data_IF_520242260034
#
_entry.id   IF_520242260034
#
_cell.length_a   1.000
_cell.length_b   1.000
_cell.length_c   1.000
_cell.angle_alpha   90.00
_cell.angle_beta   90.00
_cell.angle_gamma   90.00
#
_symmetry.space_group_name_H-M   'P 1'
#
loop_
_entity.id
_entity.type
_entity.pdbx_description
1 polymer ?
#
# COMPACT_ATOMS: atom_id res chain seq x y z
N UNK A 1 34.45 -66.81 -57.11
CA UNK A 1 34.34 -65.60 -55.74
C UNK A 1 33.58 -64.50 -56.55
N UNK A 2 32.71 -64.01 -55.88
CA UNK A 2 32.06 -62.93 -56.42
C UNK A 2 31.72 -61.53 -55.47
N UNK A 3 32.23 -60.76 -56.35
CA UNK A 3 32.42 -58.99 -55.02
C UNK A 3 31.10 -58.63 -55.57
N UNK A 4 30.57 -58.75 -54.01
CA UNK A 4 29.11 -57.37 -54.20
C UNK A 4 29.85 -55.83 -54.17
N UNK A 5 29.31 -55.77 -55.03
CA UNK A 5 29.68 -53.66 -55.53
C UNK A 5 28.18 -53.07 -54.81
N UNK A 6 29.12 -52.60 -53.52
CA UNK A 6 27.87 -51.82 -52.43
C UNK A 6 27.69 -50.18 -53.21
N UNK A 7 26.34 -50.31 -53.57
CA UNK A 7 25.96 -48.89 -54.41
C UNK A 7 25.66 -47.48 -53.71
N UNK A 8 26.81 -46.78 -53.32
CA UNK A 8 26.65 -45.35 -52.48
C UNK A 8 25.64 -44.49 -53.39
N UNK A 9 24.71 -44.20 -53.02
CA UNK A 9 23.64 -43.30 -53.71
C UNK A 9 23.68 -42.18 -53.44
N UNK A 10 24.82 -41.27 -53.66
CA UNK A 10 25.03 -39.63 -53.12
C UNK A 10 23.81 -38.90 -53.62
N UNK A 11 22.77 -38.95 -52.30
CA UNK A 11 21.81 -37.54 -52.68
C UNK A 11 22.44 -36.33 -53.01
N UNK A 12 22.21 -35.81 -54.16
CA UNK A 12 22.34 -34.42 -54.58
C UNK A 12 22.30 -33.62 -53.52
N UNK A 13 22.97 -32.28 -52.69
CA UNK A 13 21.96 -31.53 -51.72
C UNK A 13 21.37 -30.59 -52.84
N UNK A 14 19.91 -29.93 -51.35
CA UNK A 14 19.17 -29.49 -52.19
C UNK A 14 19.50 -28.18 -52.76
N UNK A 15 18.97 -27.36 -53.96
CA UNK A 15 19.45 -26.38 -54.28
C UNK A 15 19.00 -25.29 -53.42
N UNK A 16 20.12 -24.10 -53.64
CA UNK A 16 20.07 -23.08 -52.90
C UNK A 16 19.06 -22.53 -52.41
N UNK A 17 18.22 -22.33 -53.80
CA UNK A 17 17.02 -21.90 -53.39
C UNK A 17 16.04 -22.14 -51.89
N UNK A 18 15.91 -23.93 -51.93
CA UNK A 18 14.80 -24.88 -51.08
C UNK A 18 15.54 -24.28 -49.42
N UNK A 19 17.04 -23.82 -49.88
CA UNK A 19 17.53 -23.24 -48.34
C UNK A 19 16.91 -22.45 -47.46
N UNK A 20 17.31 -21.33 -48.71
CA UNK A 20 16.89 -20.26 -48.47
C UNK A 20 15.26 -20.02 -47.74
N UNK A 21 14.60 -20.63 -49.05
CA UNK A 21 12.85 -20.19 -48.56
C UNK A 21 12.94 -21.12 -46.99
N UNK A 22 13.31 -22.37 -46.38
CA UNK A 22 13.53 -23.19 -45.07
C UNK A 22 13.88 -22.36 -44.19
N UNK A 23 14.84 -21.60 -44.65
CA UNK A 23 15.43 -20.56 -43.33
C UNK A 23 14.66 -19.60 -43.32
N UNK A 24 14.18 -19.09 -44.00
CA UNK A 24 13.20 -17.84 -43.74
C UNK A 24 11.87 -18.07 -43.25
N UNK A 25 11.14 -19.96 -43.50
CA UNK A 25 10.21 -20.66 -42.96
C UNK A 25 10.23 -20.69 -41.36
N UNK A 26 11.50 -21.16 -41.13
CA UNK A 26 11.73 -21.22 -39.19
C UNK A 26 11.40 -20.04 -38.66
N UNK A 27 12.16 -18.97 -39.54
CA UNK A 27 12.58 -17.28 -38.96
C UNK A 27 10.51 -17.16 -38.47
N UNK A 28 9.83 -16.91 -39.56
CA UNK A 28 8.95 -16.74 -39.58
C UNK A 28 7.99 -16.98 -38.37
N UNK A 29 7.72 -18.72 -38.37
CA UNK A 29 7.69 -19.84 -37.54
C UNK A 29 8.18 -19.20 -35.97
N UNK A 30 9.29 -19.12 -36.16
CA UNK A 30 9.96 -18.37 -34.81
C UNK A 30 9.65 -17.13 -34.15
N UNK A 31 9.12 -16.55 -34.71
CA UNK A 31 8.36 -15.19 -34.44
C UNK A 31 7.00 -15.02 -34.34
N UNK A 32 6.55 -16.10 -34.98
CA UNK A 32 4.59 -16.03 -34.54
C UNK A 32 4.79 -16.78 -33.17
N UNK A 33 5.76 -17.88 -32.85
CA UNK A 33 5.53 -18.39 -31.76
C UNK A 33 6.06 -17.29 -30.32
N UNK A 34 7.16 -16.64 -30.86
CA UNK A 34 7.54 -15.47 -29.50
C UNK A 34 5.85 -14.73 -29.48
N UNK A 35 5.42 -14.05 -30.35
CA UNK A 35 4.08 -13.42 -30.57
C UNK A 35 3.18 -13.77 -29.73
N UNK A 36 2.98 -15.09 -29.71
CA UNK A 36 1.75 -15.89 -29.54
C UNK A 36 2.10 -16.29 -27.74
N UNK A 37 3.30 -16.58 -27.40
CA UNK A 37 3.72 -16.37 -25.92
C UNK A 37 3.78 -15.34 -25.31
N UNK A 38 4.25 -14.31 -25.75
CA UNK A 38 4.40 -12.93 -25.32
C UNK A 38 2.54 -12.31 -25.00
N UNK A 39 1.32 -12.51 -25.80
CA UNK A 39 0.09 -12.47 -26.06
C UNK A 39 -0.54 -13.47 -24.88
N UNK A 40 0.10 -14.57 -24.67
CA UNK A 40 -0.48 -15.86 -23.70
C UNK A 40 0.19 -14.95 -21.79
N UNK A 41 1.31 -14.69 -22.14
CA UNK A 41 1.44 -14.23 -20.97
C UNK A 41 1.40 -13.09 -20.25
N UNK A 42 1.38 -12.09 -21.24
CA UNK A 42 0.14 -10.52 -21.22
C UNK A 42 -1.13 -10.89 -20.63
N UNK A 43 -2.02 -11.93 -21.41
CA UNK A 43 -3.06 -12.23 -20.44
C UNK A 43 -3.43 -12.50 -19.40
N UNK A 44 -2.26 -13.57 -19.12
CA UNK A 44 -2.15 -14.19 -17.66
C UNK A 44 -1.49 -12.92 -16.93
N UNK A 45 -0.53 -12.24 -17.01
CA UNK A 45 -0.73 -10.62 -16.38
C UNK A 45 -1.73 -10.01 -15.80
N UNK A 46 -3.03 -9.51 -17.11
CA UNK A 46 -3.67 -8.82 -16.62
C UNK A 46 -4.63 -9.62 -15.60
N UNK A 47 -5.21 -10.84 -15.98
CA UNK A 47 -6.17 -11.84 -15.17
C UNK A 47 -5.17 -11.73 -13.82
N UNK A 48 -4.28 -11.65 -13.52
CA UNK A 48 -3.36 -11.81 -12.38
C UNK A 48 -3.99 -10.76 -11.99
N UNK A 49 -3.70 -9.48 -11.96
CA UNK A 49 -3.67 -8.40 -11.75
C UNK A 49 -5.19 -8.03 -11.24
N UNK A 50 -5.89 -8.55 -12.24
CA UNK A 50 -7.53 -8.44 -11.82
C UNK A 50 -8.04 -9.12 -10.33
N UNK A 51 -7.11 -10.23 -10.56
CA UNK A 51 -8.23 -10.92 -9.28
C UNK A 51 -7.44 -11.06 -8.28
N UNK A 52 -6.18 -10.18 -8.35
CA UNK A 52 -5.54 -9.55 -6.96
C UNK A 52 -6.20 -8.44 -6.45
N UNK A 53 -6.74 -7.43 -7.36
CA UNK A 53 -7.31 -6.25 -6.92
C UNK A 53 -8.79 -6.20 -6.41
N UNK A 54 -9.14 -7.84 -7.34
CA UNK A 54 -10.80 -8.60 -6.32
C UNK A 54 -10.71 -8.72 -5.02
N UNK A 55 -9.42 -9.62 -4.71
CA UNK A 55 -9.11 -10.14 -3.71
C UNK A 55 -8.94 -9.18 -2.85
N UNK A 56 -8.08 -8.11 -3.05
CA UNK A 56 -7.66 -6.85 -1.99
C UNK A 56 -9.20 -6.51 -1.89
N UNK A 57 -10.05 -5.94 -2.34
CA UNK A 57 -11.21 -5.75 -2.76
C UNK A 57 -12.21 -6.26 -1.82
N UNK A 58 -12.45 -7.72 -1.61
CA UNK A 58 -13.39 -8.28 -0.50
C UNK A 58 -12.50 -8.59 0.66
N UNK A 59 -11.39 -8.48 0.76
CA UNK A 59 -10.66 -8.60 2.12
C UNK A 59 -10.92 -6.73 2.75
N UNK A 60 -11.41 -5.97 2.01
CA UNK A 60 -11.76 -4.77 2.45
C UNK A 60 -13.27 -4.76 3.06
N UNK A 61 -13.92 -5.87 2.25
CA UNK A 61 -15.32 -6.24 2.77
C UNK A 61 -15.49 -6.66 4.10
N UNK A 62 -14.66 -7.64 4.05
CA UNK A 62 -14.04 -8.56 4.83
C UNK A 62 -14.26 -9.78 4.98
N UNK A 63 -15.12 -10.16 3.36
CA UNK A 63 -14.71 -11.67 2.67
C UNK A 63 -13.77 -12.16 2.37
N UNK A 64 -13.09 -12.81 3.62
CA UNK A 64 -11.99 -13.82 3.58
C UNK A 64 -12.42 -14.74 2.48
N UNK A 65 -13.52 -15.81 2.28
CA UNK A 65 -13.16 -17.04 1.42
C UNK A 65 -13.45 -16.54 0.13
N UNK A 66 -13.75 -15.21 -0.59
CA UNK A 66 -13.71 -14.51 -1.49
C UNK A 66 -12.40 -14.12 -1.84
N UNK A 67 -11.79 -13.36 -0.97
CA UNK A 67 -10.09 -13.39 -1.28
C UNK A 67 -9.42 -13.69 -0.97
N UNK A 68 -9.18 -14.65 -0.47
CA UNK A 68 -8.64 -16.24 -0.63
C UNK A 68 -8.72 -16.86 -2.38
N UNK A 69 -9.84 -17.30 -2.26
CA UNK A 69 -10.35 -17.42 -3.96
C UNK A 69 -9.80 -16.99 -5.13
N UNK A 70 -9.69 -15.45 -4.96
CA UNK A 70 -9.41 -14.57 -6.18
C UNK A 70 -7.91 -14.78 -5.73
N UNK A 71 -7.38 -14.42 -4.75
CA UNK A 71 -5.51 -14.57 -4.80
C UNK A 71 -5.39 -15.58 -5.04
N UNK A 72 -5.98 -16.70 -4.52
CA UNK A 72 -5.32 -18.34 -4.65
C UNK A 72 -5.38 -18.47 -6.49
N UNK A 73 -6.22 -17.88 -6.87
CA UNK A 73 -6.40 -17.46 -8.67
C UNK A 73 -5.46 -16.73 -9.08
N UNK A 74 -5.56 -15.66 -8.59
CA UNK A 74 -3.90 -14.56 -9.14
C UNK A 74 -2.63 -14.96 -8.85
N UNK A 75 -2.44 -16.01 -7.82
CA UNK A 75 -0.79 -16.74 -7.38
C UNK A 75 -1.14 -17.89 -8.40
N UNK A 76 -1.45 -18.59 -9.09
CA UNK A 76 -1.95 -19.26 -10.45
C UNK A 76 -1.12 -18.88 -11.77
N UNK A 77 -1.99 -17.33 -11.66
CA UNK A 77 -1.75 -16.96 -13.24
C UNK A 77 -0.12 -16.10 -13.10
N UNK A 78 0.41 -15.49 -12.25
CA UNK A 78 1.40 -15.20 -12.25
C UNK A 78 2.22 -15.15 -10.53
N UNK A 79 2.66 -16.24 -10.50
CA UNK A 79 3.31 -16.42 -9.12
C UNK A 79 4.68 -15.55 -9.06
N UNK A 80 4.97 -14.41 -10.34
CA UNK A 80 6.16 -13.75 -10.23
C UNK A 80 5.49 -12.12 -9.89
N UNK A 81 4.39 -12.22 -9.53
CA UNK A 81 3.37 -10.75 -9.57
C UNK A 81 3.96 -10.20 -7.99
N UNK A 82 4.69 -9.60 -7.71
CA UNK A 82 4.39 -9.21 -6.29
C UNK A 82 3.40 -8.86 -5.58
N UNK A 83 2.66 -7.81 -5.94
CA UNK A 83 1.21 -7.38 -5.94
C UNK A 83 0.37 -8.35 -5.11
N UNK A 84 0.18 -9.78 -5.79
CA UNK A 84 -0.28 -10.99 -5.46
C UNK A 84 0.19 -11.40 -4.07
N UNK A 85 1.84 -11.26 -4.32
CA UNK A 85 2.55 -11.61 -2.83
C UNK A 85 2.00 -10.99 -1.55
N UNK A 86 1.96 -9.61 -1.57
CA UNK A 86 1.96 -8.42 -0.79
C UNK A 86 0.66 -8.69 -0.25
N UNK A 87 -0.63 -8.59 -1.32
CA UNK A 87 -2.24 -8.86 -1.22
C UNK A 87 -2.12 -10.35 -0.61
N UNK A 88 -1.60 -11.51 -0.69
CA UNK A 88 -1.72 -12.71 0.18
C UNK A 88 -1.34 -12.57 1.52
N UNK A 89 -0.43 -11.62 1.53
CA UNK A 89 0.32 -11.17 3.17
C UNK A 89 -0.85 -11.02 3.65
N UNK A 90 -1.30 -10.06 3.26
CA UNK A 90 -2.68 -9.09 4.12
C UNK A 90 -3.95 -10.31 4.28
N UNK A 91 -4.09 -11.17 3.38
CA UNK A 91 -5.02 -12.26 3.89
C UNK A 91 -4.53 -13.15 5.18
N UNK A 92 -3.34 -13.44 5.10
CA UNK A 92 -3.12 -14.35 6.17
C UNK A 92 -2.93 -14.09 7.29
N UNK A 93 -2.66 -12.63 7.37
CA UNK A 93 -3.05 -11.78 8.90
C UNK A 93 -4.39 -11.93 9.02
N UNK A 94 -5.21 -11.15 8.06
CA UNK A 94 -6.57 -11.43 8.42
C UNK A 94 -7.21 -12.65 9.25
N UNK A 95 -6.40 -14.05 8.58
CA UNK A 95 -6.94 -15.23 8.93
C UNK A 95 -6.15 -15.51 10.14
N UNK A 96 -5.27 -14.83 11.15
CA UNK A 96 -4.33 -15.16 12.22
C UNK A 96 -3.61 -15.83 11.78
N UNK A 97 -2.72 -15.79 10.90
CA UNK A 97 -1.61 -16.74 10.48
C UNK A 97 -0.40 -16.02 10.18
N UNK A 98 0.04 -15.33 11.06
CA UNK A 98 1.26 -14.05 10.98
C UNK A 98 2.79 -14.89 10.40
N UNK A 99 2.95 -16.29 10.37
CA UNK A 99 4.02 -17.02 9.38
C UNK A 99 3.90 -16.96 8.22
N UNK A 100 2.67 -17.37 7.60
CA UNK A 100 2.60 -17.05 6.70
C UNK A 100 2.34 -15.71 5.92
N UNK A 101 1.81 -14.91 6.68
CA UNK A 101 1.68 -13.41 6.08
C UNK A 101 3.32 -12.55 6.14
N UNK A 102 4.50 -13.11 6.95
CA UNK A 102 5.80 -12.95 6.89
C UNK A 102 6.47 -13.87 5.73
N UNK A 103 5.94 -14.67 5.56
CA UNK A 103 6.97 -15.42 4.26
C UNK A 103 6.24 -14.88 2.75
N UNK A 104 4.93 -14.20 2.97
CA UNK A 104 4.40 -13.92 1.81
C UNK A 104 5.30 -12.23 1.51
N UNK A 105 4.95 -12.11 2.66
CA UNK A 105 5.76 -10.52 2.11
C UNK A 105 6.97 -10.47 2.02
N UNK A 106 8.22 -11.68 2.50
CA UNK A 106 8.98 -11.94 2.12
C UNK A 106 9.41 -12.40 0.89
N UNK A 107 8.48 -13.06 0.27
CA UNK A 107 8.40 -13.35 -1.31
C UNK A 107 7.83 -12.32 -1.76
N UNK A 108 7.57 -10.89 -1.95
CA UNK A 108 7.10 -9.65 -2.29
C UNK A 108 8.25 -8.77 -2.33
N UNK A 109 9.06 -8.93 -1.65
CA UNK A 109 10.25 -8.00 -1.45
C UNK A 109 11.30 -8.77 -2.11
N UNK A 110 11.37 -10.43 -2.35
CA UNK A 110 12.65 -10.65 -2.91
C UNK A 110 12.46 -10.22 -5.00
N UNK A 111 10.86 -10.44 -5.11
CA UNK A 111 10.40 -10.19 -6.28
C UNK A 111 11.12 -8.56 -7.02
N UNK A 112 10.52 -7.83 -5.73
CA UNK A 112 10.42 -6.27 -5.88
C UNK A 112 11.40 -5.65 -4.61
N UNK A 113 12.53 -5.60 -4.47
CA UNK A 113 13.01 -5.17 -3.58
C UNK A 113 13.24 -3.86 -3.44
N UNK A 114 13.25 -3.24 -4.38
CA UNK A 114 13.17 -1.75 -4.59
C UNK A 114 11.36 -0.81 -4.87
N UNK A 115 10.43 -2.32 -4.48
CA UNK A 115 9.04 -1.27 -4.72
C UNK A 115 9.05 -1.00 -3.30
N UNK A 116 8.20 0.52 -3.27
CA UNK A 116 7.85 1.61 -2.22
C UNK A 116 6.66 0.60 -1.34
N UNK A 117 6.14 0.33 -2.24
CA UNK A 117 4.35 -0.13 -1.87
C UNK A 117 4.81 -1.17 -1.28
N UNK A 118 5.29 -2.55 -1.78
CA UNK A 118 5.54 -3.35 -1.09
C UNK A 118 6.03 -3.52 0.38
N UNK A 119 6.96 -2.30 0.49
CA UNK A 119 7.91 -1.87 1.44
C UNK A 119 7.19 -1.24 2.49
N UNK A 120 6.24 -0.51 1.99
CA UNK A 120 5.33 0.15 3.15
C UNK A 120 4.22 -0.84 3.47
N UNK A 121 3.41 -1.62 2.62
CA UNK A 121 2.46 -2.75 3.00
C UNK A 121 3.05 -3.80 4.23
N UNK A 122 4.55 -3.97 4.00
CA UNK A 122 5.44 -4.80 4.89
C UNK A 122 5.63 -4.05 6.47
N UNK A 123 5.84 -2.79 6.19
CA UNK A 123 6.52 -1.77 6.86
C UNK A 123 4.56 -1.90 8.42
N UNK A 124 3.93 -1.86 7.74
CA UNK A 124 2.25 -1.90 7.97
C UNK A 124 2.47 -2.54 9.19
N UNK A 125 2.67 -4.19 8.38
CA UNK A 125 2.33 -5.71 9.53
C UNK A 125 3.23 -5.41 10.23
N UNK A 126 4.59 -5.41 10.12
CA UNK A 126 5.61 -5.02 11.16
C UNK A 126 5.31 -4.42 12.47
N UNK A 127 4.95 -3.31 12.21
CA UNK A 127 3.93 -2.81 13.26
C UNK A 127 3.06 -3.33 14.35
N UNK A 128 1.92 -3.74 13.15
CA UNK A 128 0.55 -4.74 14.15
C UNK A 128 1.38 -5.98 14.76
N UNK A 129 2.23 -6.44 14.69
CA UNK A 129 2.77 -7.65 15.15
C UNK A 129 3.85 -6.78 15.93
N UNK A 130 4.38 -6.19 16.13
CA UNK A 130 5.01 -5.26 17.57
C UNK A 130 6.38 -5.20 16.83
N UNK A 131 6.79 -5.15 16.45
CA UNK A 131 8.21 -5.25 15.43
C UNK A 131 8.37 -3.91 14.93
N UNK A 132 8.09 -2.68 15.86
CA UNK A 132 8.00 -1.96 15.47
C UNK A 132 9.56 -0.71 14.63
N UNK A 133 10.73 -2.02 15.53
CA UNK A 133 11.79 -1.00 15.20
C UNK A 133 11.99 -1.22 13.67
N UNK A 134 11.81 -2.46 12.94
CA UNK A 134 11.52 -2.72 11.24
C UNK A 134 10.74 -2.44 10.87
N UNK A 135 9.58 -1.96 11.31
CA UNK A 135 8.31 -1.55 10.71
C UNK A 135 8.67 0.36 10.33
N UNK A 136 9.34 1.06 11.78
CA UNK A 136 9.85 2.59 11.30
C UNK A 136 10.95 2.34 10.71
N UNK A 137 11.64 1.57 10.34
CA UNK A 137 13.34 1.98 9.69
C UNK A 137 12.68 1.60 8.07
N UNK A 138 11.73 0.46 7.55
CA UNK A 138 10.96 0.41 6.50
C UNK A 138 10.24 1.99 6.20
N UNK A 139 9.63 2.26 6.76
CA UNK A 139 8.85 3.48 6.84
C UNK A 139 9.67 4.76 6.03
N UNK A 140 10.81 4.75 7.03
CA UNK A 140 11.79 5.94 6.39
C UNK A 140 12.56 5.50 5.00
N UNK A 141 12.94 4.40 4.96
CA UNK A 141 13.51 4.15 3.98
C UNK A 141 12.69 4.69 2.33
N UNK A 142 11.29 3.99 2.56
CA UNK A 142 10.33 4.34 1.68
C UNK A 142 10.20 5.56 1.42
N UNK A 143 10.37 6.29 2.60
CA UNK A 143 9.81 8.35 2.47
C UNK A 143 11.27 8.63 2.12
N UNK A 144 12.48 8.21 2.00
CA UNK A 144 13.49 8.62 1.45
C UNK A 144 13.40 8.03 -0.38
N UNK A 145 12.76 7.42 -0.84
CA UNK A 145 12.45 6.85 -2.05
C UNK A 145 12.16 7.52 -2.74
N UNK A 146 12.68 8.49 -3.81
CA UNK A 146 12.38 9.05 -5.06
C UNK A 146 11.13 8.70 -5.73
N UNK A 147 10.95 7.36 -6.04
CA UNK A 147 9.78 6.76 -6.60
C UNK A 147 8.66 6.87 -5.96
N UNK A 148 8.70 6.95 -4.69
CA UNK A 148 7.28 7.15 -3.85
C UNK A 148 6.66 8.10 -3.98
N UNK A 149 5.53 8.38 -4.38
CA UNK A 149 5.00 9.46 -4.70
C UNK A 149 4.26 10.18 -3.49
N UNK A 150 4.23 9.66 -2.23
CA UNK A 150 3.24 9.58 -1.53
C UNK A 150 4.72 9.72 0.16
N UNK A 151 5.63 10.51 0.26
CA UNK A 151 6.34 10.21 1.14
C UNK A 151 5.98 10.42 2.61
N UNK A 152 4.76 11.76 2.76
CA UNK A 152 3.99 11.99 3.93
C UNK A 152 3.19 10.32 4.03
N UNK A 153 2.74 9.52 3.67
CA UNK A 153 1.80 8.65 3.80
C UNK A 153 2.73 7.67 4.67
N UNK A 154 4.22 7.44 4.54
CA UNK A 154 5.32 6.46 5.27
C UNK A 154 5.48 7.26 6.37
N UNK A 155 5.85 8.48 6.15
CA UNK A 155 6.13 9.16 7.73
C UNK A 155 4.84 9.43 8.52
N UNK A 156 3.88 9.60 8.15
CA UNK A 156 2.41 9.31 9.04
C UNK A 156 2.37 7.66 9.40
N UNK A 157 2.51 6.87 8.79
CA UNK A 157 2.29 5.39 9.29
C UNK A 157 3.65 5.10 10.04
N UNK A 158 4.60 5.36 9.98
CA UNK A 158 6.42 5.32 11.29
C UNK A 158 5.44 6.34 12.42
N UNK A 159 4.75 7.89 11.97
CA UNK A 159 4.21 8.10 13.37
C UNK A 159 3.46 7.42 14.24
N UNK A 160 2.26 6.63 13.00
CA UNK A 160 1.12 5.77 13.91
C UNK A 160 1.66 4.55 14.28
N UNK A 161 2.92 4.14 14.03
CA UNK A 161 3.22 2.95 14.34
C UNK A 161 4.23 2.97 15.81
N UNK A 162 4.70 4.45 15.90
CA UNK A 162 5.36 4.75 16.71
C UNK A 162 4.41 5.12 18.47
N UNK A 163 3.40 5.57 17.88
CA UNK A 163 2.38 6.27 18.70
C UNK A 163 1.77 4.75 19.34
N UNK A 164 1.54 4.02 18.87
CA UNK A 164 1.50 2.38 19.28
C UNK A 164 2.16 1.70 20.16
N UNK A 165 3.15 1.59 19.93
CA UNK A 165 4.71 1.85 21.00
C UNK A 165 4.85 2.44 22.24
N UNK A 166 3.65 3.30 22.16
CA UNK A 166 3.73 4.74 23.16
C UNK A 166 5.22 5.66 23.45
N UNK A 167 5.88 5.17 22.20
CA UNK A 167 7.09 6.24 21.26
C UNK A 167 6.35 7.71 21.51
N UNK A 168 5.84 8.74 22.12
CA UNK A 168 5.16 9.72 21.35
C UNK A 168 6.34 10.69 20.91
N UNK A 169 7.02 10.96 21.41
CA UNK A 169 8.19 12.08 21.07
C UNK A 169 8.43 11.70 19.41
N UNK A 170 8.92 10.55 19.66
CA UNK A 170 9.35 10.00 18.32
C UNK A 170 8.59 9.75 17.12
N UNK A 171 7.05 9.57 17.65
CA UNK A 171 5.38 9.71 16.69
C UNK A 171 5.54 11.19 16.22
N UNK A 172 5.83 11.93 17.08
CA UNK A 172 5.55 13.66 17.11
C UNK A 172 6.41 13.60 15.81
N UNK A 173 7.73 13.73 15.94
CA UNK A 173 8.73 14.21 14.91
C UNK A 173 8.40 13.65 13.34
N UNK A 174 7.56 11.89 13.29
CA UNK A 174 7.50 11.20 12.12
C UNK A 174 6.38 11.96 11.40
N UNK A 175 5.38 12.99 12.20
CA UNK A 175 4.08 13.61 11.62
C UNK A 175 4.48 14.60 11.33
N UNK A 176 5.56 15.61 12.15
CA UNK A 176 5.80 16.76 11.47
C UNK A 176 6.79 16.33 10.59
N UNK A 177 7.61 15.57 9.96
CA UNK A 177 7.83 15.62 8.98
C UNK A 177 6.88 15.08 7.67
N UNK A 178 5.44 14.64 8.40
CA UNK A 178 4.59 14.21 7.12
C UNK A 178 4.04 15.34 6.75
N UNK A 179 3.99 16.62 7.93
CA UNK A 179 3.43 18.09 7.55
C UNK A 179 4.65 18.96 6.50
N UNK A 180 5.88 18.52 7.09
CA UNK A 180 6.73 19.19 6.03
C UNK A 180 6.80 18.96 4.71
N UNK A 181 6.86 17.37 4.13
CA UNK A 181 6.21 17.29 3.13
C UNK A 181 5.11 17.22 2.60
N UNK A 182 4.28 17.84 3.17
CA UNK A 182 2.53 17.73 2.40
C UNK A 182 2.02 18.43 3.59
N UNK A 183 1.59 20.16 3.59
CA UNK A 183 0.93 20.44 4.77
C UNK A 183 -0.45 20.69 4.72
N UNK A 184 -0.65 19.92 3.91
CA UNK A 184 -2.77 19.94 4.18
C UNK A 184 -3.08 18.53 4.18
N UNK A 185 -2.10 17.63 4.81
CA UNK A 185 -2.15 16.22 4.85
C UNK A 185 -2.70 16.52 6.99
N UNK A 186 -4.57 16.45 6.40
CA UNK A 186 -5.05 16.21 7.42
C UNK A 186 -4.99 15.52 8.47
N UNK A 187 -4.84 13.80 8.50
CA UNK A 187 -4.72 12.83 9.12
C UNK A 187 -2.65 13.07 9.74
N UNK A 188 -1.91 13.83 9.37
CA UNK A 188 -0.74 14.13 10.26
C UNK A 188 -1.22 14.98 11.19
N UNK A 189 -2.05 16.06 10.58
CA UNK A 189 -2.47 17.03 11.29
C UNK A 189 -3.36 17.15 12.90
N UNK A 190 -4.28 16.12 12.26
CA UNK A 190 -5.29 15.31 13.75
C UNK A 190 -4.42 14.68 14.81
N UNK A 191 -3.45 13.61 13.98
CA UNK A 191 -2.83 12.44 14.69
C UNK A 191 -1.40 13.32 15.94
N UNK A 192 -0.79 14.57 15.31
CA UNK A 192 0.03 15.39 15.57
C UNK A 192 -0.96 16.10 17.13
N UNK A 193 -1.76 16.49 16.74
CA UNK A 193 -2.92 17.69 17.76
C UNK A 193 -3.01 16.77 18.68
N UNK A 194 -3.87 15.39 18.35
CA UNK A 194 -4.09 14.65 19.81
C UNK A 194 -3.26 14.08 20.41
N UNK A 195 -1.75 13.54 19.91
CA UNK A 195 -0.74 13.31 20.59
C UNK A 195 -0.61 14.98 21.42
N UNK A 196 -0.56 15.79 21.21
CA UNK A 196 -0.21 17.06 22.00
C UNK A 196 -0.93 16.85 23.08
N UNK A 197 -2.52 17.15 22.65
CA UNK A 197 -3.46 16.69 23.28
C UNK A 197 -3.10 15.32 24.89
N UNK A 198 -3.60 14.34 24.28
CA UNK A 198 -3.29 13.46 25.25
C UNK A 198 -2.07 13.43 26.50
N UNK A 199 -0.92 14.48 25.60
CA UNK A 199 0.09 14.54 26.14
C UNK A 199 0.14 16.01 27.34
N UNK A 200 -0.89 16.39 27.45
CA UNK A 200 -1.97 17.51 28.59
C UNK A 200 -1.01 18.95 27.92
N UNK A 201 -0.17 18.90 26.46
CA UNK A 201 0.56 20.11 25.68
C UNK A 201 -0.45 21.10 24.89
N UNK A 202 -1.51 21.57 25.82
CA UNK A 202 -2.93 22.09 25.20
C UNK A 202 -2.78 22.97 24.29
N UNK A 203 -1.45 24.12 24.88
CA UNK A 203 -1.50 24.97 23.71
C UNK A 203 -0.81 24.76 22.25
N UNK A 204 0.10 23.86 22.29
CA UNK A 204 0.05 23.17 20.88
C UNK A 204 -0.42 22.57 20.56
N UNK A 205 -1.61 21.42 21.29
CA UNK A 205 -2.57 20.76 20.07
C UNK A 205 -3.30 21.82 19.64
N UNK A 206 -4.04 23.09 20.43
CA UNK A 206 -4.35 24.02 19.72
C UNK A 206 -3.80 24.95 18.43
N UNK A 207 -2.67 25.02 18.61
CA UNK A 207 -1.90 25.78 17.81
C UNK A 207 -2.23 24.65 16.54
N UNK A 208 -1.38 23.90 16.23
CA UNK A 208 -1.65 22.58 15.54
C UNK A 208 -2.99 22.32 14.78
N UNK A 209 -4.21 22.51 15.01
CA UNK A 209 -5.40 22.57 14.80
C UNK A 209 -5.67 23.98 14.11
N UNK A 210 -5.47 25.11 14.75
CA UNK A 210 -5.43 26.53 14.48
C UNK A 210 -4.86 26.98 12.98
N UNK A 211 -3.48 26.25 12.60
CA UNK A 211 -2.52 26.42 11.78
C UNK A 211 -3.20 25.43 10.68
N UNK A 212 -3.99 24.39 11.02
CA UNK A 212 -4.30 23.55 9.68
C UNK A 212 -5.56 24.29 9.33
N UNK A 213 -6.57 24.52 10.05
CA UNK A 213 -7.61 24.98 10.00
C UNK A 213 -7.75 26.34 9.09
N UNK A 214 -6.51 26.78 9.41
CA UNK A 214 -6.83 28.50 9.22
C UNK A 214 -6.31 28.65 7.68
N UNK A 215 -5.02 27.54 6.88
CA UNK A 215 -4.31 27.44 5.82
C UNK A 215 -5.38 26.48 4.88
N UNK A 216 -6.10 25.58 5.43
CA UNK A 216 -6.79 24.22 4.74
C UNK A 216 -7.70 24.15 4.63
N UNK A 217 -8.79 23.37 4.03
CA UNK A 217 -10.17 22.75 4.19
C UNK A 217 -9.88 21.86 5.33
N UNK A 218 -11.34 22.59 6.35
CA UNK A 218 -11.31 21.51 7.57
C UNK A 218 -12.12 20.32 7.41
N UNK A 219 -11.23 19.82 8.50
CA UNK A 219 -11.86 17.88 8.54
C UNK A 219 -12.81 18.06 9.95
N UNK A 220 -13.80 16.75 9.84
CA UNK A 220 -14.71 16.55 10.90
C UNK A 220 -13.59 16.54 12.37
N UNK A 221 -12.55 15.61 12.26
CA UNK A 221 -12.04 15.17 13.00
C UNK A 221 -11.08 16.67 14.01
N UNK A 222 -10.71 17.36 12.74
CA UNK A 222 -9.64 18.56 13.81
C UNK A 222 -10.82 19.32 14.24
N UNK A 223 -11.77 19.38 14.02
CA UNK A 223 -12.81 20.62 14.74
C UNK A 223 -13.16 19.53 15.77
N UNK A 224 -13.65 18.43 15.87
CA UNK A 224 -13.90 17.89 17.25
C UNK A 224 -12.74 17.78 17.97
N UNK A 225 -11.25 17.52 17.51
CA UNK A 225 -10.22 17.54 18.74
C UNK A 225 -9.82 19.21 18.90
N UNK A 226 -10.30 20.18 17.94
CA UNK A 226 -10.30 22.01 18.68
C UNK A 226 -11.65 21.86 19.52
N UNK A 227 -12.68 21.52 19.27
CA UNK A 227 -14.15 21.66 20.78
C UNK A 227 -13.02 20.92 21.93
N UNK A 228 -12.18 19.61 22.14
CA UNK A 228 -12.06 18.48 23.30
C UNK A 228 -10.79 19.92 24.02
N UNK A 229 -10.04 20.42 22.85
CA UNK A 229 -8.62 21.12 23.22
C UNK A 229 -9.30 22.42 24.20
N UNK A 230 -10.14 22.96 23.72
CA UNK A 230 -10.48 24.60 23.85
C UNK A 230 -11.29 24.05 25.11
N UNK A 231 -11.86 23.30 25.31
CA UNK A 231 -12.61 22.82 27.02
C UNK A 231 -12.17 22.44 27.63
N UNK A 232 -10.87 21.82 27.36
CA UNK A 232 -9.82 21.17 28.43
C UNK A 232 -8.92 23.07 28.69
N UNK A 233 -8.93 23.96 28.40
CA UNK A 233 -8.14 25.41 28.47
C UNK A 233 -9.43 26.22 29.21
N UNK A 234 -10.96 25.58 28.92
CA UNK A 234 -11.70 26.35 29.52
C UNK A 234 -12.55 27.58 28.48
N UNK A 235 -12.13 27.75 27.18
CA UNK A 235 -12.31 28.45 26.43
C UNK A 235 -13.23 28.01 25.86
N UNK A 236 -14.43 28.72 26.52
CA UNK A 236 -15.93 28.98 25.85
C UNK A 236 -16.67 29.00 24.33
N UNK A 237 -15.27 30.55 23.98
CA UNK A 237 -15.56 31.03 22.67
C UNK A 237 -15.39 30.03 21.57
N UNK A 238 -14.12 29.78 21.89
CA UNK A 238 -13.66 28.85 20.67
C UNK A 238 -14.06 27.44 20.84
N UNK A 239 -14.91 26.85 21.84
CA UNK A 239 -15.51 25.31 21.98
C UNK A 239 -16.66 26.09 20.94
N UNK A 240 -17.29 27.15 21.13
CA UNK A 240 -18.50 27.53 20.41
C UNK A 240 -18.24 28.09 18.37
N UNK A 241 -17.12 28.44 18.20
CA UNK A 241 -16.65 28.52 17.25
C UNK A 241 -16.49 27.03 16.57
N UNK A 242 -15.39 25.89 17.11
CA UNK A 242 -15.27 25.09 16.21
C UNK A 242 -16.63 23.94 16.29
N UNK A 243 -17.59 24.03 17.29
CA UNK A 243 -18.82 23.60 17.31
C UNK A 243 -20.25 23.94 16.12
N UNK A 244 -20.04 24.70 16.27
CA UNK A 244 -20.46 25.52 15.06
C UNK A 244 -20.36 25.50 14.02
N UNK A 245 -18.94 25.52 13.88
CA UNK A 245 -18.20 24.81 12.44
C UNK A 245 -18.69 23.37 11.62
N UNK A 246 -18.59 23.13 13.07
CA UNK A 246 -18.78 21.08 12.52
C UNK A 246 -19.73 20.59 12.46
N UNK A 247 -21.16 21.76 13.10
CA UNK A 247 -22.18 21.46 12.79
C UNK A 247 -23.04 21.97 11.45
N UNK A 248 -22.29 23.04 11.05
CA UNK A 248 -22.69 23.91 9.67
C UNK A 248 -21.69 22.90 8.46
N UNK A 249 -20.64 22.24 8.64
CA UNK A 249 -19.62 22.26 7.80
C UNK A 249 -20.19 20.66 7.58
N UNK A 250 -20.50 19.71 8.55
CA UNK A 250 -20.49 18.16 8.34
C UNK A 250 -21.80 18.24 9.07
N UNK A 251 -22.72 18.41 8.97
CA UNK A 251 -24.28 17.69 9.81
C UNK A 251 -24.40 16.21 10.33
N UNK A 252 -23.94 15.60 8.98
CA UNK A 252 -24.04 14.12 9.21
C UNK A 252 -23.13 13.33 9.50
N UNK A 253 -21.99 14.04 9.98
CA UNK A 253 -20.78 12.87 10.35
C UNK A 253 -20.26 12.52 11.77
N UNK A 254 -19.86 11.48 12.21
CA UNK A 254 -19.76 10.73 13.29
C UNK A 254 -19.36 11.85 14.23
N UNK A 255 -18.34 12.58 13.78
CA UNK A 255 -17.91 13.76 14.81
C UNK A 255 -18.97 15.06 15.35
N UNK A 256 -19.83 15.16 15.02
CA UNK A 256 -21.25 15.95 15.01
C UNK A 256 -22.15 15.49 16.01
N UNK A 257 -22.26 13.67 15.84
CA UNK A 257 -22.94 13.12 16.78
C UNK A 257 -22.18 13.26 18.08
N UNK A 258 -20.97 12.70 17.83
CA UNK A 258 -19.96 12.57 19.41
C UNK A 258 -19.81 13.87 19.61
N UNK A 259 -20.19 15.00 19.49
CA UNK A 259 -20.07 16.58 19.63
C UNK A 259 -21.66 16.83 20.56
N UNK A 260 -22.49 16.12 20.16
CA UNK A 260 -24.29 16.30 20.80
C UNK A 260 -23.71 14.98 22.29
N UNK A 261 -23.04 14.33 22.05
CA UNK A 261 -22.51 13.33 23.57
C UNK A 261 -22.06 14.47 24.18
N UNK A 262 -20.93 14.74 23.99
CA UNK A 262 -20.30 15.63 24.91
C UNK A 262 -20.68 16.97 25.47
N UNK A 263 -22.01 17.63 24.87
CA UNK A 263 -22.80 18.26 25.37
C UNK A 263 -23.83 18.02 26.51
N UNK A 264 -23.86 16.90 26.97
CA UNK A 264 -25.08 16.01 27.39
C UNK A 264 -24.28 15.66 28.90
N UNK A 265 -22.95 15.60 28.45
CA UNK A 265 -22.06 15.53 30.12
C UNK A 265 -21.36 16.46 30.39
#
# INVERSE_FOLDING_TARGET
MSARQAGFTSEAPPPRSARAALVVLAAVLGLAACASHERATKKKDDASTYNTQLGIAYLRQGDVPLAKEKLDRALRENPGNPEVHSARAMLFDRMGEPAKADAEYRAALRLAPQDPDVSNNYAVYLCQIGRTDEGVHRFEAVARNALYRTPWVAYSNAGVCLRSAKRNAEAARNFKQALLTRPNFAEAAYQLGDLEFQGGNLTDARAQVDTYIGAFEATPDLLLLGVRVARAQGDRLAVEHYARKLRLDFPSSAQTHALAELDHN
#
